data_IF_369560930648
#
_entry.id   IF_369560930648
#
_cell.length_a   1.000
_cell.length_b   1.000
_cell.length_c   1.000
_cell.angle_alpha   90.00
_cell.angle_beta   90.00
_cell.angle_gamma   90.00
#
_symmetry.space_group_name_H-M   'P 1'
#
loop_
_entity.id
_entity.type
_entity.pdbx_description
1 polymer ?
#
# COMPACT_ATOMS: atom_id res chain seq x y z
N UNK A 1 29.38 -12.66 -11.16
CA UNK A 1 28.26 -11.90 -11.40
C UNK A 1 27.09 -12.91 -11.76
N UNK A 2 25.87 -12.49 -11.29
CA UNK A 2 24.34 -13.28 -11.25
C UNK A 2 24.24 -13.66 -12.86
N UNK A 3 24.47 -15.17 -13.21
CA UNK A 3 24.01 -15.64 -14.38
C UNK A 3 23.31 -14.64 -15.85
N UNK A 4 22.35 -14.06 -15.13
CA UNK A 4 21.39 -12.71 -15.61
C UNK A 4 21.82 -11.56 -16.08
N UNK A 5 22.74 -11.24 -15.20
CA UNK A 5 22.80 -9.33 -14.53
C UNK A 5 21.67 -8.66 -14.52
N UNK A 6 20.52 -9.48 -14.58
CA UNK A 6 19.15 -8.28 -13.89
C UNK A 6 19.57 -8.25 -12.18
N UNK A 7 19.04 -6.94 -11.83
CA UNK A 7 18.90 -7.00 -10.69
C UNK A 7 17.42 -6.98 -9.75
N UNK A 8 17.86 -7.41 -8.91
CA UNK A 8 16.39 -8.06 -8.10
C UNK A 8 16.05 -7.42 -6.85
N UNK A 9 15.28 -6.67 -6.05
CA UNK A 9 14.97 -6.03 -5.14
C UNK A 9 14.35 -7.44 -3.99
N UNK A 10 14.81 -7.51 -3.34
CA UNK A 10 13.94 -8.62 -2.35
C UNK A 10 13.08 -7.55 -1.07
N UNK A 11 12.22 -7.58 -1.14
CA UNK A 11 11.25 -6.92 0.38
C UNK A 11 10.80 -8.41 0.82
N UNK A 12 11.04 -8.02 2.81
CA UNK A 12 10.19 -8.86 3.65
C UNK A 12 9.10 -8.28 4.33
N UNK A 13 8.62 -8.61 4.82
CA UNK A 13 7.25 -8.20 5.69
C UNK A 13 6.68 -9.18 6.64
N UNK A 14 5.73 -8.46 7.85
CA UNK A 14 5.34 -9.92 7.99
C UNK A 14 3.64 -10.02 7.46
N UNK A 15 3.17 -11.21 7.94
CA UNK A 15 1.44 -11.52 7.24
C UNK A 15 0.21 -10.21 7.44
N UNK A 16 0.41 -9.41 8.75
CA UNK A 16 -0.18 -8.33 9.03
C UNK A 16 0.03 -7.61 7.92
N UNK A 17 1.19 -7.16 7.56
CA UNK A 17 1.62 -5.99 6.98
C UNK A 17 1.64 -6.28 5.25
N UNK A 18 1.30 -7.52 5.06
CA UNK A 18 1.33 -8.16 3.81
C UNK A 18 0.41 -7.15 2.41
N UNK A 19 -0.77 -6.66 3.46
CA UNK A 19 -1.34 -6.19 2.14
C UNK A 19 -1.28 -4.54 1.55
N UNK A 20 -0.57 -4.64 2.87
CA UNK A 20 -0.02 -2.66 2.50
C UNK A 20 1.41 -2.55 1.64
N UNK A 21 1.96 -3.78 1.71
CA UNK A 21 3.24 -4.60 1.24
C UNK A 21 3.09 -4.45 -0.28
N UNK A 22 2.32 -5.04 -0.75
CA UNK A 22 1.76 -5.72 -1.92
C UNK A 22 1.25 -4.16 -2.63
N UNK A 23 0.53 -3.65 -2.13
CA UNK A 23 0.22 -1.83 -2.89
C UNK A 23 1.59 -1.46 -2.76
N UNK A 24 2.12 -0.81 -2.32
CA UNK A 24 3.14 -0.06 -1.87
C UNK A 24 4.21 -0.39 -2.98
N UNK A 25 4.78 -2.27 -3.34
CA UNK A 25 5.65 -2.83 -3.95
C UNK A 25 5.13 -2.90 -5.43
N UNK A 26 3.96 -3.28 -5.78
CA UNK A 26 3.05 -3.37 -6.76
C UNK A 26 3.40 -1.62 -7.71
N UNK A 27 2.75 -0.52 -6.45
CA UNK A 27 2.73 0.51 -7.23
C UNK A 27 1.91 0.97 -8.30
N UNK A 28 1.81 2.46 -8.95
CA UNK A 28 3.16 3.07 -9.29
C UNK A 28 2.86 4.08 -7.79
N UNK A 29 3.83 5.84 -8.64
CA UNK A 29 4.36 6.56 -7.67
C UNK A 29 3.14 7.33 -7.29
N UNK A 30 2.49 7.09 -8.68
CA UNK A 30 0.80 8.44 -8.17
C UNK A 30 -0.13 7.41 -7.44
N UNK A 31 0.15 6.44 -7.58
CA UNK A 31 -1.19 5.51 -6.81
C UNK A 31 -0.98 5.20 -5.37
N UNK A 32 0.09 5.27 -4.57
CA UNK A 32 0.74 5.40 -3.53
C UNK A 32 0.14 6.49 -2.95
N UNK A 33 0.80 8.13 -4.04
CA UNK A 33 0.84 9.43 -3.78
C UNK A 33 -1.05 9.39 -3.60
N UNK A 34 -1.75 9.04 -4.43
CA UNK A 34 -3.14 9.50 -4.16
C UNK A 34 -3.88 8.80 -2.72
N UNK A 35 -3.50 7.42 -2.31
CA UNK A 35 -3.75 6.65 -1.36
C UNK A 35 -3.30 7.93 0.06
N UNK A 36 -1.94 8.09 0.18
CA UNK A 36 -1.68 9.07 1.19
C UNK A 36 -2.50 10.47 1.03
N UNK A 37 -2.95 10.66 0.12
CA UNK A 37 -3.27 12.43 0.05
C UNK A 37 -4.98 11.71 0.60
N UNK A 38 -5.40 10.78 -0.14
CA UNK A 38 -6.79 10.52 0.21
C UNK A 38 -6.82 10.10 1.84
N UNK A 39 -6.28 9.48 2.47
CA UNK A 39 -5.80 9.36 3.80
C UNK A 39 -5.49 10.99 4.81
N UNK A 40 -4.73 11.41 4.25
CA UNK A 40 -4.56 13.14 4.59
C UNK A 40 -5.68 13.26 4.85
N UNK A 41 -6.76 13.70 3.83
CA UNK A 41 -8.44 14.15 4.19
C UNK A 41 -9.13 13.91 4.76
N UNK A 42 -9.08 12.67 5.16
CA UNK A 42 -9.55 11.74 6.39
C UNK A 42 -8.69 11.81 7.70
N UNK A 43 -7.58 12.65 7.88
CA UNK A 43 -7.03 12.68 9.08
C UNK A 43 -6.35 11.33 9.16
N UNK A 44 -5.82 10.83 8.45
CA UNK A 44 -5.33 9.71 8.66
C UNK A 44 -4.21 9.08 7.86
N UNK A 45 -2.65 8.93 8.81
CA UNK A 45 -1.60 8.38 7.87
C UNK A 45 -1.48 7.46 7.43
N UNK A 46 -1.37 6.86 6.50
CA UNK A 46 -0.91 5.98 5.69
C UNK A 46 0.40 5.27 6.06
N UNK A 47 0.52 4.38 6.71
CA UNK A 47 1.95 3.36 6.62
C UNK A 47 2.36 2.89 5.93
N UNK A 48 3.19 3.11 4.99
CA UNK A 48 4.07 1.74 3.60
C UNK A 48 4.77 0.27 3.94
N UNK A 49 5.01 0.63 5.55
CA UNK A 49 5.43 -0.12 6.27
C UNK A 49 4.42 -0.76 7.54
N UNK A 50 3.34 -0.74 7.21
CA UNK A 50 2.48 -1.28 8.17
C UNK A 50 1.29 -1.70 8.32
N UNK A 51 0.07 -1.90 8.61
CA UNK A 51 -0.99 -2.75 8.49
C UNK A 51 -1.85 -2.26 7.58
N UNK A 52 -1.99 -1.00 7.57
CA UNK A 52 -3.14 -0.08 7.11
C UNK A 52 -2.89 1.60 7.33
N UNK A 53 -3.25 1.96 8.21
CA UNK A 53 -3.77 3.64 8.73
C UNK A 53 -3.80 3.84 10.17
N UNK A 54 -3.08 4.67 10.32
CA UNK A 54 -3.13 5.34 12.07
C UNK A 54 -4.12 6.51 12.14
N UNK A 55 -4.84 6.80 12.91
CA UNK A 55 -5.66 8.22 12.96
C UNK A 55 -6.02 8.59 14.96
N UNK A 56 -6.49 9.44 14.91
CA UNK A 56 -7.09 9.94 16.14
C UNK A 56 -7.69 8.69 17.01
N UNK A 57 -8.40 8.21 16.33
CA UNK A 57 -8.78 6.50 17.23
C UNK A 57 -8.32 5.78 17.05
N UNK A 58 -6.93 5.42 16.73
CA UNK A 58 -6.06 4.42 16.49
C UNK A 58 -5.77 3.73 15.09
N UNK A 59 -5.72 2.68 15.00
CA UNK A 59 -4.47 2.02 14.04
C UNK A 59 -6.23 1.48 13.60
N UNK A 60 -5.88 1.36 11.81
CA UNK A 60 -6.96 0.91 10.97
C UNK A 60 -6.16 -0.27 10.45
N UNK A 61 -6.63 -1.38 10.03
CA UNK A 61 -5.80 -2.56 9.74
C UNK A 61 -6.32 -3.13 8.61
N UNK A 62 -5.63 -2.87 7.59
CA UNK A 62 -6.15 -3.53 6.44
C UNK A 62 -5.73 -5.37 6.23
N UNK A 63 -6.74 -6.20 5.46
CA UNK A 63 -6.73 -7.36 5.75
C UNK A 63 -6.17 -8.05 3.47
N UNK A 64 -6.90 -6.59 3.14
CA UNK A 64 -6.38 -7.28 1.46
C UNK A 64 -6.41 -5.86 1.32
N UNK A 65 -5.60 -5.97 -0.59
CA UNK A 65 -4.79 -4.66 -1.08
C UNK A 65 -6.33 -3.98 -1.40
N UNK A 66 -7.31 -4.27 -1.85
CA UNK A 66 -8.61 -3.98 -2.12
C UNK A 66 -9.36 -2.82 -0.67
N UNK A 67 -9.19 -3.21 0.50
CA UNK A 67 -9.32 -2.46 1.73
C UNK A 67 -8.37 -1.18 1.59
N UNK A 68 -7.07 -1.43 1.40
CA UNK A 68 -5.94 -0.65 1.41
C UNK A 68 -7.01 0.94 0.67
N UNK A 69 -7.62 0.48 -0.60
CA UNK A 69 -8.29 1.27 -1.25
C UNK A 69 -9.03 2.30 -1.14
N UNK A 70 -10.28 1.07 -0.34
CA UNK A 70 -11.68 1.45 -0.27
C UNK A 70 -11.88 2.31 1.15
N UNK A 71 -10.99 1.78 2.36
CA UNK A 71 -10.93 2.96 3.67
C UNK A 71 -10.82 3.97 3.26
N UNK A 72 -9.80 4.68 2.05
CA UNK A 72 -9.31 6.12 1.77
C UNK A 72 -10.71 5.74 1.11
N UNK A 73 -11.50 6.12 0.62
CA UNK A 73 -12.31 6.00 -0.22
C UNK A 73 -12.16 5.84 -1.84
N UNK A 74 -10.82 5.33 -1.95
CA UNK A 74 -10.70 5.05 -3.41
C UNK A 74 -10.94 3.88 -4.05
N UNK A 75 -11.36 3.99 -5.11
CA UNK A 75 -11.64 2.13 -6.15
C UNK A 75 -10.70 1.26 -5.79
N UNK A 76 -10.94 0.51 -5.95
CA UNK A 76 -9.78 -0.77 -5.91
C UNK A 76 -9.52 -1.20 -7.82
N UNK A 77 -8.74 -1.07 -8.42
CA UNK A 77 -8.66 -1.77 -9.75
C UNK A 77 -7.16 -2.69 -9.64
N UNK A 78 -7.79 -3.53 -10.32
CA UNK A 78 -6.39 -4.77 -10.82
C UNK A 78 -4.93 -3.83 -11.12
N UNK A 79 -3.69 -4.47 -10.53
CA UNK A 79 -2.76 -4.16 -10.76
C UNK A 79 -2.25 -3.63 -12.34
N UNK A 80 -2.54 -4.31 -12.86
CA UNK A 80 -2.58 -4.08 -14.27
C UNK A 80 -3.53 -2.38 -14.99
N UNK A 81 -4.29 -2.29 -14.41
CA UNK A 81 -5.38 -1.02 -14.43
C UNK A 81 -5.08 0.21 -13.16
N UNK A 82 -4.49 0.16 -12.71
CA UNK A 82 -3.50 1.68 -11.73
C UNK A 82 -2.50 2.13 -12.44
N UNK A 83 -3.14 3.61 -12.92
CA UNK A 83 -2.38 4.47 -13.32
C UNK A 83 -1.86 5.31 -12.56
#
# INVERSE_FOLDING_TARGET
TSPSGIGIDVFSTTEECWPVSLVVRTGGKVTNQRISMAAIKKGLRFRAYGRGFTGPNGEIICHSERQVFETVGLVYHEPWRRA
#
